data_IF_158409073093
#
_entry.id   IF_158409073093
#
_cell.length_a   1.000
_cell.length_b   1.000
_cell.length_c   1.000
_cell.angle_alpha   90.00
_cell.angle_beta   90.00
_cell.angle_gamma   90.00
#
_symmetry.space_group_name_H-M   'P 1'
#
loop_
_entity.id
_entity.type
_entity.pdbx_description
1 polymer ?
#
# COMPACT_ATOMS: atom_id res chain seq x y z
N UNK A 1 -27.34 -21.25 -27.01
CA UNK A 1 -27.93 -19.65 -26.88
C UNK A 1 -28.17 -19.84 -25.03
N UNK A 2 -28.49 -21.13 -24.32
CA UNK A 2 -28.28 -21.19 -23.10
C UNK A 2 -26.63 -21.24 -22.39
N UNK A 3 -25.82 -22.19 -22.91
CA UNK A 3 -24.89 -21.61 -22.70
C UNK A 3 -23.95 -20.89 -22.60
N UNK A 4 -23.85 -20.03 -23.70
CA UNK A 4 -23.23 -18.52 -24.00
C UNK A 4 -23.78 -17.81 -22.81
N UNK A 5 -24.84 -17.67 -22.43
CA UNK A 5 -25.58 -16.92 -21.31
C UNK A 5 -24.42 -17.50 -20.18
N UNK A 6 -24.43 -18.92 -19.39
CA UNK A 6 -23.93 -19.55 -17.96
C UNK A 6 -21.97 -18.55 -18.64
N UNK A 7 -21.74 -19.32 -19.55
CA UNK A 7 -20.11 -18.53 -19.60
C UNK A 7 -20.13 -16.92 -19.16
N UNK A 8 -21.03 -15.88 -19.43
CA UNK A 8 -20.77 -14.48 -19.48
C UNK A 8 -21.35 -14.21 -18.16
N UNK A 9 -22.10 -15.01 -17.18
CA UNK A 9 -22.50 -15.29 -16.10
C UNK A 9 -21.61 -15.55 -15.04
N UNK A 10 -20.61 -16.37 -15.21
CA UNK A 10 -19.37 -17.02 -14.54
C UNK A 10 -18.42 -16.01 -14.78
N UNK A 11 -18.18 -15.56 -16.08
CA UNK A 11 -16.30 -14.11 -15.94
C UNK A 11 -17.45 -13.05 -15.47
N UNK A 12 -18.39 -12.88 -15.15
CA UNK A 12 -18.68 -11.88 -14.45
C UNK A 12 -18.48 -11.81 -12.74
N UNK A 13 -18.48 -12.97 -12.24
CA UNK A 13 -17.76 -13.15 -10.91
C UNK A 13 -16.31 -13.25 -10.90
N UNK A 14 -15.45 -12.83 -11.63
CA UNK A 14 -13.85 -12.66 -11.76
C UNK A 14 -13.38 -11.45 -12.07
N UNK A 15 -13.91 -10.72 -11.64
CA UNK A 15 -14.12 -9.44 -12.20
C UNK A 15 -13.93 -8.88 -10.89
N UNK A 16 -12.51 -8.56 -10.02
CA UNK A 16 -11.97 -8.05 -9.41
C UNK A 16 -11.63 -8.63 -7.53
N UNK A 17 -10.33 -8.47 -7.75
CA UNK A 17 -9.48 -9.59 -6.85
C UNK A 17 -9.42 -7.84 -5.33
N UNK A 18 -9.94 -8.33 -4.13
CA UNK A 18 -10.10 -7.81 -3.29
C UNK A 18 -8.21 -6.86 -2.80
N UNK A 19 -8.44 -5.90 -3.53
CA UNK A 19 -7.30 -5.10 -2.86
C UNK A 19 -6.95 -4.50 -1.26
N UNK A 20 -6.78 -5.36 -0.29
CA UNK A 20 -6.97 -5.05 1.17
C UNK A 20 -5.60 -3.75 1.29
N UNK A 21 -4.89 -3.50 0.98
CA UNK A 21 -3.43 -2.46 0.62
C UNK A 21 -2.89 -2.33 -0.49
N UNK A 22 -2.80 -0.78 -0.88
CA UNK A 22 -1.84 -0.11 -1.90
C UNK A 22 -1.74 1.19 -1.49
N UNK A 23 -0.72 1.31 -2.06
CA UNK A 23 -0.08 3.06 -1.91
C UNK A 23 1.13 2.90 -2.81
N UNK A 24 0.87 4.37 -3.28
CA UNK A 24 1.29 4.61 -4.58
C UNK A 24 2.33 6.35 -4.70
N UNK A 25 2.11 6.99 -3.37
CA UNK A 25 2.74 8.29 -2.51
C UNK A 25 2.23 9.19 -3.71
N UNK A 26 1.31 9.77 -3.51
CA UNK A 26 0.52 10.10 -4.76
C UNK A 26 1.50 12.16 -4.75
N UNK A 27 2.57 11.96 -3.49
CA UNK A 27 2.91 13.57 -3.09
C UNK A 27 3.83 12.95 -1.68
N UNK A 28 4.24 14.33 -1.63
CA UNK A 28 5.71 14.79 -0.06
C UNK A 28 4.68 13.96 0.80
N UNK A 29 4.00 14.67 0.65
CA UNK A 29 2.80 14.73 2.60
C UNK A 29 1.94 13.51 2.45
N UNK A 30 1.89 12.58 1.66
CA UNK A 30 1.25 10.82 1.49
C UNK A 30 2.50 10.16 3.42
N UNK A 31 3.55 10.94 3.45
CA UNK A 31 3.90 10.53 4.38
C UNK A 31 3.30 10.33 5.78
N UNK A 32 2.25 11.68 5.82
CA UNK A 32 1.98 11.96 7.14
C UNK A 32 0.72 10.97 7.48
N UNK A 33 0.08 10.04 6.35
CA UNK A 33 -0.68 8.98 6.75
C UNK A 33 0.50 7.85 7.47
N UNK A 34 1.51 7.73 7.62
CA UNK A 34 2.56 6.76 7.95
C UNK A 34 2.50 7.14 9.29
N UNK A 35 2.72 6.10 10.42
CA UNK A 35 3.43 6.02 11.47
C UNK A 35 4.98 5.93 12.11
N UNK A 36 6.17 6.58 11.78
CA UNK A 36 7.20 6.42 12.23
C UNK A 36 7.23 5.83 13.77
N UNK A 37 7.65 4.92 13.84
CA UNK A 37 8.48 4.25 14.48
C UNK A 37 9.35 5.03 16.58
N UNK A 38 9.11 5.22 17.51
CA UNK A 38 9.58 5.67 18.27
C UNK A 38 10.40 5.11 19.72
N UNK A 39 10.86 3.75 18.49
CA UNK A 39 11.30 2.89 19.73
C UNK A 39 12.52 3.11 19.84
N UNK A 40 13.35 3.37 18.96
CA UNK A 40 14.78 3.72 19.07
C UNK A 40 15.52 4.93 19.09
N UNK A 41 14.53 5.86 19.38
CA UNK A 41 14.59 7.26 19.92
C UNK A 41 15.32 8.08 18.73
N UNK A 42 16.27 9.09 19.19
CA UNK A 42 17.37 9.69 18.15
C UNK A 42 18.35 8.61 17.83
N UNK A 43 18.47 7.56 17.69
CA UNK A 43 18.99 6.71 16.45
C UNK A 43 17.78 5.99 15.30
N UNK A 44 16.79 6.37 15.55
CA UNK A 44 15.75 6.59 14.53
C UNK A 44 16.03 6.96 13.34
N UNK A 45 16.40 5.82 11.97
CA UNK A 45 16.47 6.55 10.64
C UNK A 45 14.91 7.27 10.21
N UNK A 46 15.24 8.55 9.30
CA UNK A 46 14.19 9.50 9.07
C UNK A 46 13.74 8.94 7.75
N UNK A 47 12.29 8.45 7.62
CA UNK A 47 12.34 8.56 5.82
C UNK A 47 11.55 9.70 5.28
N UNK A 48 11.75 10.18 4.23
CA UNK A 48 11.08 11.24 3.31
C UNK A 48 10.03 10.41 1.85
N UNK A 49 9.43 11.28 1.62
CA UNK A 49 8.69 10.96 0.30
C UNK A 49 9.58 11.85 -0.87
N UNK A 50 10.55 10.97 -2.08
CA UNK A 50 11.14 10.96 -3.25
C UNK A 50 11.29 10.58 -4.38
N UNK A 51 11.44 10.66 -5.56
CA UNK A 51 11.56 9.97 -6.66
C UNK A 51 12.98 9.20 -6.77
N UNK A 52 13.75 9.87 -5.90
CA UNK A 52 15.30 9.50 -6.01
C UNK A 52 15.93 10.00 -6.97
N UNK A 53 17.44 9.98 -7.70
CA UNK A 53 18.22 10.43 -8.38
C UNK A 53 18.03 11.32 -9.79
N UNK A 54 17.25 9.91 -10.09
CA UNK A 54 17.24 9.89 -12.10
C UNK A 54 15.31 9.33 -11.94
N UNK A 55 14.60 9.76 -11.50
CA UNK A 55 13.20 9.70 -12.39
C UNK A 55 12.92 9.11 -13.62
N UNK A 56 12.11 8.20 -14.10
CA UNK A 56 11.33 8.33 -15.71
C UNK A 56 10.25 9.00 -15.38
N UNK A 57 9.57 9.43 -14.24
CA UNK A 57 8.54 10.07 -13.96
C UNK A 57 8.74 10.97 -12.63
N UNK A 58 9.02 11.98 -12.35
CA UNK A 58 9.05 12.57 -11.34
C UNK A 58 7.94 12.51 -10.31
N UNK A 59 6.63 12.12 -10.69
CA UNK A 59 5.47 12.30 -9.54
C UNK A 59 5.41 10.81 -9.66
N UNK A 60 5.41 9.78 -10.43
CA UNK A 60 4.66 8.50 -10.15
C UNK A 60 6.07 7.66 -9.68
N UNK A 61 7.16 7.79 -9.74
CA UNK A 61 8.07 7.17 -9.12
C UNK A 61 8.49 7.56 -7.58
N UNK A 62 7.56 8.50 -7.00
CA UNK A 62 7.82 9.01 -5.34
C UNK A 62 7.83 7.63 -4.56
N UNK A 63 8.22 7.54 -4.05
CA UNK A 63 8.52 6.39 -2.89
C UNK A 63 8.87 7.45 -1.59
N UNK A 64 9.28 5.73 -0.70
CA UNK A 64 9.44 5.98 0.64
C UNK A 64 11.07 5.58 0.28
N UNK A 65 11.43 6.87 0.88
CA UNK A 65 13.32 7.00 0.77
C UNK A 65 14.04 7.09 2.00
N UNK A 66 15.63 6.39 2.47
CA UNK A 66 16.00 6.34 3.68
C UNK A 66 16.56 8.07 3.60
N UNK A 67 17.05 8.23 4.53
CA UNK A 67 17.90 9.60 4.44
C UNK A 67 19.11 9.46 5.46
N UNK A 68 19.20 8.48 6.08
CA UNK A 68 20.40 8.65 6.46
C UNK A 68 21.18 7.27 6.90
N UNK A 69 22.36 7.33 6.39
CA UNK A 69 23.59 5.93 6.18
C UNK A 69 23.73 5.31 8.00
N UNK A 70 23.73 3.88 7.93
CA UNK A 70 23.92 3.00 9.12
C UNK A 70 22.36 3.29 10.61
N UNK A 71 21.30 3.63 9.93
CA UNK A 71 20.22 3.91 11.28
C UNK A 71 19.37 2.34 10.87
N UNK A 72 18.91 2.30 12.19
CA UNK A 72 17.50 1.47 11.64
C UNK A 72 16.40 2.22 11.61
N UNK A 73 15.62 1.62 10.68
CA UNK A 73 14.36 2.09 10.32
C UNK A 73 13.01 1.54 10.82
N UNK A 74 11.74 1.98 10.90
CA UNK A 74 11.07 1.37 11.33
C UNK A 74 9.98 2.75 11.19
N UNK A 75 8.86 2.45 10.37
CA UNK A 75 7.33 3.00 9.95
C UNK A 75 6.22 1.90 9.45
N UNK A 76 5.37 2.25 10.10
CA UNK A 76 3.97 1.12 9.89
C UNK A 76 2.94 2.52 9.38
N UNK A 77 2.00 2.07 8.04
CA UNK A 77 0.75 2.56 7.92
C UNK A 77 -0.11 1.37 8.58
N UNK A 78 -1.32 2.45 9.45
CA UNK A 78 -2.21 1.55 10.18
C UNK A 78 -3.70 2.10 9.16
N UNK A 79 -3.56 1.19 7.84
CA UNK A 79 -4.83 1.29 7.30
C UNK A 79 -5.45 0.15 7.70
N UNK A 80 -7.11 -0.14 7.50
CA UNK A 80 -7.83 -0.85 8.30
C UNK A 80 -7.47 -2.01 8.50
N UNK A 81 -7.42 -2.69 9.80
CA UNK A 81 -7.56 -4.11 9.94
C UNK A 81 -8.84 -4.73 9.18
N UNK A 82 -8.36 -6.24 8.67
CA UNK A 82 -9.07 -6.80 7.83
C UNK A 82 -9.14 -8.16 8.52
N UNK A 83 -10.70 -8.05 8.83
CA UNK A 83 -11.04 -9.63 9.55
C UNK A 83 -10.81 -10.62 8.14
N UNK A 84 -10.56 -11.68 8.54
CA UNK A 84 -10.20 -13.05 7.27
C UNK A 84 -11.38 -13.99 7.94
N UNK A 85 -12.20 -13.59 8.51
CA UNK A 85 -13.39 -14.53 9.09
C UNK A 85 -14.58 -14.32 7.79
N UNK A 86 -14.56 -14.35 6.76
CA UNK A 86 -15.74 -14.15 5.79
C UNK A 86 -16.47 -15.59 5.21
N UNK A 87 -16.66 -16.23 6.81
CA UNK A 87 -17.61 -17.79 6.62
C UNK A 87 -18.65 -17.34 7.08
N UNK A 88 -19.09 -15.62 7.50
CA UNK A 88 -20.42 -16.09 8.32
C UNK A 88 -21.30 -14.51 7.60
N UNK A 89 -20.89 -13.88 6.49
CA UNK A 89 -21.28 -12.91 5.29
C UNK A 89 -22.06 -13.24 4.51
N UNK A 90 -22.87 -14.32 4.70
CA UNK A 90 -23.02 -15.15 3.71
C UNK A 90 -25.00 -16.40 4.13
N UNK A 91 -25.25 -15.46 5.55
CA UNK A 91 -26.32 -16.48 6.36
C UNK A 91 -27.74 -14.78 6.17
#
# INVERSE_FOLDING_TARGET
MILVLICFLLSYRVSGEKVWFSETFPDEKSIDGWIQSTFNGDKQGEFKIEAGKSPVNPIEDLGLKTTQDARFYGIADCSRLFETNNYLDNF
#
